data_IF_673162478958
#
_entry.id   IF_673162478958
#
_cell.length_a   1.000
_cell.length_b   1.000
_cell.length_c   1.000
_cell.angle_alpha   90.00
_cell.angle_beta   90.00
_cell.angle_gamma   90.00
#
_symmetry.space_group_name_H-M   'P 1'
#
loop_
_entity.id
_entity.type
_entity.pdbx_description
1 polymer ?
#
# COMPACT_ATOMS: atom_id res chain seq x y z
N UNK A 1 32.35 -0.23 28.58
CA UNK A 1 31.92 0.80 27.49
C UNK A 1 30.80 0.10 26.58
N UNK A 2 29.71 0.60 27.14
CA UNK A 2 28.50 -0.24 26.96
C UNK A 2 27.80 0.58 25.82
N UNK A 3 28.10 0.70 24.26
CA UNK A 3 27.00 1.09 23.22
C UNK A 3 25.63 0.41 22.74
N UNK A 4 25.07 1.45 23.58
CA UNK A 4 23.45 1.21 23.02
C UNK A 4 23.09 1.38 22.07
N UNK A 5 23.21 0.26 21.20
CA UNK A 5 22.23 0.43 19.78
C UNK A 5 20.87 0.83 19.92
N UNK A 6 20.49 2.06 19.28
CA UNK A 6 19.29 2.23 19.56
C UNK A 6 18.11 1.49 18.14
N UNK A 7 17.06 1.52 18.74
CA UNK A 7 16.03 0.94 17.62
C UNK A 7 15.64 1.51 16.73
N UNK A 8 15.32 1.23 15.27
CA UNK A 8 15.18 1.93 14.40
C UNK A 8 13.75 2.25 14.07
N UNK A 9 12.99 1.43 15.21
CA UNK A 9 11.37 1.53 14.90
C UNK A 9 10.55 2.32 16.22
N UNK A 10 10.82 3.00 16.32
CA UNK A 10 9.91 3.86 17.72
C UNK A 10 8.76 4.73 16.45
N UNK A 11 7.65 3.82 16.60
CA UNK A 11 6.80 4.76 16.45
C UNK A 11 5.66 5.44 17.41
N UNK A 12 6.22 6.97 16.99
CA UNK A 12 5.59 7.78 17.88
C UNK A 12 3.96 7.83 17.78
N UNK A 13 3.25 7.67 18.43
CA UNK A 13 1.82 7.53 18.30
C UNK A 13 1.69 9.31 18.36
N UNK A 14 1.38 10.08 17.88
CA UNK A 14 0.53 10.99 18.52
C UNK A 14 -0.71 11.29 18.66
N UNK A 15 -1.69 11.33 19.46
CA UNK A 15 -2.81 11.60 19.54
C UNK A 15 -3.41 13.11 18.99
N UNK A 16 -3.55 12.70 17.92
CA UNK A 16 -3.66 13.86 17.09
C UNK A 16 -5.30 13.67 16.78
N UNK A 17 -6.53 14.39 17.16
CA UNK A 17 -7.54 14.67 16.83
C UNK A 17 -8.34 14.28 15.18
N UNK A 18 -9.39 13.77 15.18
CA UNK A 18 -9.57 13.13 13.90
C UNK A 18 -9.59 14.25 12.74
N UNK A 19 -9.62 14.31 11.49
CA UNK A 19 -10.23 15.52 11.11
C UNK A 19 -11.56 16.15 10.84
N UNK A 20 -11.57 16.90 10.27
CA UNK A 20 -13.25 17.28 10.05
C UNK A 20 -13.74 17.25 9.08
N UNK A 21 -13.79 16.32 8.43
CA UNK A 21 -14.43 16.10 7.35
C UNK A 21 -15.33 14.91 7.40
N UNK A 22 -15.41 14.28 8.33
CA UNK A 22 -16.31 13.19 8.53
C UNK A 22 -17.61 13.54 9.38
N UNK A 23 -18.16 15.03 9.25
CA UNK A 23 -19.51 15.33 9.18
C UNK A 23 -20.18 16.15 8.03
N UNK A 24 -20.89 15.37 7.18
CA UNK A 24 -21.65 15.96 6.14
C UNK A 24 -22.49 15.04 6.06
N UNK A 25 -23.61 15.10 6.19
CA UNK A 25 -24.87 14.69 5.52
C UNK A 25 -25.72 13.53 5.34
N UNK A 26 -26.60 13.21 6.23
CA UNK A 26 -27.99 12.06 6.25
C UNK A 26 -28.46 12.78 5.25
N UNK A 27 -29.24 12.45 3.61
CA UNK A 27 -30.17 13.04 2.89
C UNK A 27 -30.79 11.61 2.83
N UNK A 28 -32.08 11.25 3.17
CA UNK A 28 -32.74 10.47 2.91
C UNK A 28 -33.29 10.23 1.53
N UNK A 29 -32.99 9.30 0.74
CA UNK A 29 -33.08 9.13 -0.95
C UNK A 29 -34.85 8.26 -0.77
N UNK A 30 -35.81 9.23 -1.30
CA UNK A 30 -37.34 9.00 -1.72
C UNK A 30 -36.71 8.15 -3.19
N UNK A 31 -37.61 7.32 -3.17
CA UNK A 31 -37.55 6.30 -4.69
C UNK A 31 -38.44 7.21 -5.50
N UNK A 32 -37.86 7.50 -7.09
CA UNK A 32 -38.36 7.83 -7.77
C UNK A 32 -39.15 6.85 -8.96
N UNK A 33 -40.49 7.39 -8.97
CA UNK A 33 -41.36 6.00 -9.64
C UNK A 33 -40.76 6.23 -11.29
N UNK A 34 -40.33 5.37 -11.81
CA UNK A 34 -40.70 5.32 -13.38
C UNK A 34 -41.82 5.14 -14.18
N UNK A 35 -42.55 6.69 -14.53
CA UNK A 35 -43.68 6.23 -15.56
C UNK A 35 -42.82 6.47 -16.89
N UNK A 36 -43.24 5.18 -17.36
CA UNK A 36 -43.10 5.38 -18.98
C UNK A 36 -44.29 5.98 -19.41
N UNK A 37 -43.47 6.98 -20.82
CA UNK A 37 -44.33 7.40 -21.58
C UNK A 37 -43.67 7.52 -23.32
N UNK A 38 -44.56 6.46 -23.68
CA UNK A 38 -44.45 6.59 -25.33
C UNK A 38 -45.30 7.09 -26.08
N UNK A 39 -45.25 7.57 -26.95
CA UNK A 39 -45.74 7.74 -28.20
C UNK A 39 -46.46 9.12 -28.84
N UNK A 40 -46.00 9.88 -30.27
CA UNK A 40 -46.73 10.33 -30.68
C UNK A 40 -45.74 11.41 -31.14
N UNK A 41 -45.05 12.14 -32.25
CA UNK A 41 -45.73 11.66 -33.73
C UNK A 41 -44.84 11.85 -34.49
N UNK A 42 -45.11 11.56 -36.17
CA UNK A 42 -45.02 10.99 -37.22
C UNK A 42 -45.41 12.50 -38.12
N UNK A 43 -44.87 12.37 -38.87
CA UNK A 43 -45.08 13.42 -40.58
C UNK A 43 -44.98 14.90 -40.50
N UNK A 44 -44.32 15.31 -41.40
CA UNK A 44 -44.61 16.37 -42.34
C UNK A 44 -43.47 16.28 -43.54
N UNK A 45 -43.97 15.91 -44.85
CA UNK A 45 -43.88 16.33 -46.03
C UNK A 45 -42.70 16.94 -46.71
N UNK A 46 -42.16 16.52 -47.96
CA UNK A 46 -41.69 17.00 -48.95
C UNK A 46 -41.89 18.71 -49.33
N UNK A 47 -40.87 19.68 -49.52
CA UNK A 47 -40.94 20.75 -50.63
C UNK A 47 -39.76 20.37 -51.23
N UNK A 48 -39.21 20.36 -52.41
CA UNK A 48 -39.13 20.65 -53.86
C UNK A 48 -38.61 21.80 -53.34
N UNK A 49 -36.76 22.72 -53.06
CA UNK A 49 -36.35 23.91 -53.79
C UNK A 49 -35.68 23.79 -54.30
N UNK A 50 -35.70 24.17 -55.66
CA UNK A 50 -33.59 24.16 -55.87
C UNK A 50 -33.58 25.81 -55.69
N UNK A 51 -31.70 25.15 -54.83
CA UNK A 51 -30.91 26.67 -54.85
C UNK A 51 -29.85 26.35 -55.01
N UNK A 52 -29.31 26.64 -56.33
CA UNK A 52 -27.88 27.17 -56.53
C UNK A 52 -26.47 27.01 -55.34
N UNK A 53 -25.68 26.59 -56.05
CA UNK A 53 -24.61 26.46 -54.70
C UNK A 53 -23.46 27.38 -54.48
N UNK A 54 -23.70 27.91 -53.22
CA UNK A 54 -22.86 29.38 -52.97
C UNK A 54 -21.53 28.74 -52.92
N UNK A 55 -20.54 29.46 -53.44
CA UNK A 55 -19.37 28.84 -53.47
C UNK A 55 -18.46 29.19 -51.89
N UNK A 56 -18.29 27.89 -51.74
CA UNK A 56 -17.49 27.48 -50.23
C UNK A 56 -16.50 28.57 -49.81
N UNK A 57 -15.91 29.19 -48.53
CA UNK A 57 -14.51 30.21 -48.60
C UNK A 57 -13.60 28.98 -48.69
N UNK A 58 -12.34 29.66 -49.33
CA UNK A 58 -11.80 28.43 -49.49
C UNK A 58 -10.69 28.78 -48.04
N UNK A 59 -10.64 27.92 -47.06
CA UNK A 59 -10.06 27.90 -46.01
C UNK A 59 -8.29 27.55 -46.26
N UNK A 60 -8.03 28.83 -46.19
CA UNK A 60 -6.67 29.06 -46.06
C UNK A 60 -5.90 27.98 -44.80
N UNK A 61 -5.14 26.83 -44.86
CA UNK A 61 -4.35 26.25 -43.29
C UNK A 61 -3.76 27.64 -42.10
N UNK A 62 -4.49 27.95 -41.77
CA UNK A 62 -3.61 28.58 -40.82
C UNK A 62 -2.46 27.78 -39.91
N UNK A 63 -1.29 28.21 -40.24
CA UNK A 63 -0.53 27.08 -39.52
C UNK A 63 -1.02 27.98 -37.93
N UNK A 64 -1.49 27.40 -37.14
CA UNK A 64 -1.12 27.82 -35.82
C UNK A 64 -0.64 26.91 -35.23
N UNK A 65 0.94 27.34 -35.32
CA UNK A 65 1.73 26.18 -34.23
C UNK A 65 1.01 25.94 -33.55
N UNK A 66 1.15 24.48 -33.18
CA UNK A 66 0.85 23.54 -31.91
C UNK A 66 1.07 23.99 -30.57
N UNK A 67 1.16 25.36 -30.45
CA UNK A 67 1.19 25.20 -28.52
C UNK A 67 1.10 24.04 -27.66
N UNK A 68 2.33 23.43 -28.03
CA UNK A 68 1.90 21.97 -26.81
C UNK A 68 1.64 22.42 -25.48
N UNK A 69 0.47 22.12 -25.34
CA UNK A 69 -0.22 22.57 -23.76
C UNK A 69 0.29 20.86 -23.14
N UNK A 70 1.32 21.63 -22.36
CA UNK A 70 2.02 20.91 -21.20
C UNK A 70 0.58 21.02 -20.54
N UNK A 71 0.41 19.12 -20.23
CA UNK A 71 -0.71 18.52 -19.43
C UNK A 71 -0.08 18.27 -17.86
N UNK A 72 -0.64 19.36 -17.19
CA UNK A 72 -0.15 19.48 -16.00
C UNK A 72 -0.66 17.82 -15.01
N UNK A 73 -0.31 17.60 -14.82
CA UNK A 73 -0.72 16.55 -13.74
C UNK A 73 -1.00 17.19 -12.42
N UNK A 74 -2.21 16.53 -11.86
CA UNK A 74 -2.17 16.96 -10.37
C UNK A 74 -2.77 15.84 -9.87
N UNK A 75 -1.67 15.76 -8.40
CA UNK A 75 -1.97 15.01 -7.62
C UNK A 75 -2.28 15.02 -6.24
N UNK A 76 -2.96 14.25 -5.43
CA UNK A 76 -3.21 14.86 -3.98
C UNK A 76 -3.19 13.86 -3.27
N UNK A 77 -2.15 14.28 -2.28
CA UNK A 77 -1.33 13.18 -1.44
C UNK A 77 -2.48 13.09 -0.14
N UNK A 78 -2.04 11.80 0.87
CA UNK A 78 -2.61 11.29 1.76
C UNK A 78 -2.88 12.64 3.36
N UNK A 79 -1.98 14.01 2.55
CA UNK A 79 -2.41 14.81 3.94
C UNK A 79 -3.52 16.07 3.13
N UNK A 80 -4.40 15.52 1.91
CA UNK A 80 -5.20 16.08 1.13
C UNK A 80 -4.19 17.72 0.57
N UNK A 81 -3.02 17.85 0.24
CA UNK A 81 -2.11 18.55 -0.41
C UNK A 81 -2.22 18.47 -1.65
N UNK A 82 -2.55 19.14 -2.79
CA UNK A 82 -1.76 19.29 -3.99
C UNK A 82 -0.92 19.43 -4.57
N UNK A 83 -0.38 18.27 -5.07
CA UNK A 83 0.92 18.60 -5.60
C UNK A 83 0.46 18.65 -7.51
N UNK A 84 1.83 19.44 -7.84
CA UNK A 84 1.46 19.81 -9.70
C UNK A 84 2.61 19.44 -10.12
N UNK A 85 2.49 18.98 -11.29
CA UNK A 85 3.82 18.29 -11.68
C UNK A 85 3.44 18.89 -13.53
N UNK A 86 4.83 19.64 -14.08
CA UNK A 86 4.32 20.04 -15.61
C UNK A 86 5.17 19.21 -16.07
N UNK A 87 5.75 18.30 -15.97
CA UNK A 87 6.51 16.90 -16.79
C UNK A 87 6.68 15.77 -15.07
N UNK A 88 6.55 14.88 -16.07
CA UNK A 88 6.75 13.14 -15.23
C UNK A 88 8.37 13.42 -14.26
N UNK A 89 8.22 13.00 -12.93
CA UNK A 89 9.73 13.13 -12.45
C UNK A 89 10.33 11.55 -12.96
N UNK A 90 11.66 12.73 -13.01
CA UNK A 90 12.35 11.69 -13.41
C UNK A 90 13.48 11.70 -12.59
N UNK A 91 13.80 11.88 -11.40
CA UNK A 91 15.01 11.98 -10.22
C UNK A 91 13.67 12.20 -9.09
N UNK A 92 13.42 10.43 -8.56
CA UNK A 92 12.16 10.15 -7.31
C UNK A 92 13.02 9.69 -6.10
N UNK A 93 13.21 10.66 -4.85
CA UNK A 93 13.61 9.50 -3.66
C UNK A 93 12.38 9.19 -3.05
N UNK A 94 12.67 8.22 -3.00
CA UNK A 94 11.80 7.51 -1.70
C UNK A 94 12.44 7.35 -0.45
N UNK A 95 11.67 7.60 0.86
CA UNK A 95 12.19 7.22 2.00
C UNK A 95 10.55 6.45 2.96
N UNK A 96 10.10 5.43 1.66
CA UNK A 96 9.85 4.48 2.59
C UNK A 96 9.45 3.00 1.76
N UNK A 97 9.95 1.97 2.23
CA UNK A 97 10.40 0.66 1.57
C UNK A 97 8.97 0.20 0.96
N UNK A 98 7.59 0.36 1.17
CA UNK A 98 6.67 -0.17 0.51
C UNK A 98 6.12 0.74 -0.62
N UNK A 99 6.86 2.10 -0.55
CA UNK A 99 6.25 2.77 -1.57
C UNK A 99 7.46 2.39 -2.90
N UNK A 100 9.42 2.45 -2.00
CA UNK A 100 9.56 2.07 -2.93
C UNK A 100 9.47 0.84 -3.54
N UNK A 101 9.17 -0.58 -3.39
CA UNK A 101 8.55 -1.81 -3.52
C UNK A 101 7.50 -1.22 -5.18
N UNK A 102 6.64 -0.95 -4.58
CA UNK A 102 5.33 -0.28 -5.55
C UNK A 102 6.05 0.51 -6.95
N UNK A 103 6.91 1.76 -6.60
CA UNK A 103 7.73 2.43 -7.77
C UNK A 103 7.95 1.14 -9.01
N UNK A 104 8.60 0.14 -7.90
CA UNK A 104 9.09 -0.95 -8.85
C UNK A 104 8.26 -1.47 -9.62
N UNK A 105 7.39 -2.58 -9.03
CA UNK A 105 6.42 -2.91 -9.27
C UNK A 105 5.00 -2.43 -10.49
N UNK A 106 5.28 -1.25 -10.15
CA UNK A 106 4.75 -0.33 -11.66
C UNK A 106 5.87 0.31 -12.68
N UNK A 107 6.66 -0.16 -12.57
CA UNK A 107 8.03 0.09 -13.76
C UNK A 107 8.42 1.54 -13.41
N UNK A 108 8.28 1.77 -12.48
CA UNK A 108 8.66 3.50 -11.82
C UNK A 108 10.14 3.49 -11.56
N UNK A 109 10.95 2.12 -11.13
CA UNK A 109 12.33 2.03 -10.68
C UNK A 109 13.17 3.08 -11.19
N UNK A 110 13.22 3.01 -12.45
CA UNK A 110 14.10 4.10 -13.00
C UNK A 110 14.48 5.53 -13.07
N UNK A 111 13.40 5.42 -12.17
CA UNK A 111 12.92 6.81 -12.33
C UNK A 111 13.88 7.33 -10.60
N UNK A 112 13.97 6.14 -9.66
CA UNK A 112 14.85 6.32 -8.10
C UNK A 112 16.08 6.76 -8.52
N UNK A 113 16.46 7.53 -7.66
CA UNK A 113 17.58 8.10 -7.42
C UNK A 113 17.97 8.08 -6.03
N UNK A 114 17.63 7.81 -5.09
CA UNK A 114 17.43 7.89 -3.96
C UNK A 114 16.51 7.18 -3.12
N UNK A 115 16.91 6.11 -1.83
CA UNK A 115 16.08 5.39 -0.97
C UNK A 115 16.49 5.34 0.35
N UNK A 116 16.01 4.94 1.23
CA UNK A 116 16.10 4.78 2.79
C UNK A 116 17.14 3.62 2.78
N UNK A 117 18.06 3.16 4.06
CA UNK A 117 18.72 1.92 4.32
C UNK A 117 17.72 0.74 4.28
N UNK A 118 16.39 0.60 4.62
CA UNK A 118 15.90 -0.05 4.78
C UNK A 118 14.76 -0.41 3.08
N UNK A 119 15.09 0.36 2.49
CA UNK A 119 14.71 -0.28 0.91
C UNK A 119 15.64 -1.11 0.49
N UNK A 120 15.40 -2.48 0.28
CA UNK A 120 16.17 -3.44 -0.21
C UNK A 120 15.54 -4.17 -1.10
N UNK A 121 14.39 -3.70 -1.80
CA UNK A 121 13.45 -4.49 -2.58
C UNK A 121 13.15 -3.77 -3.73
N UNK A 122 13.08 -4.75 -4.80
CA UNK A 122 13.28 -5.71 -5.36
C UNK A 122 15.06 -5.52 -5.39
N UNK A 123 16.30 -6.90 -5.57
CA UNK A 123 17.69 -6.55 -5.77
C UNK A 123 17.99 -5.09 -6.01
N UNK A 124 16.97 -4.45 -7.15
CA UNK A 124 17.85 -3.31 -7.61
C UNK A 124 17.73 -1.93 -7.03
N UNK A 125 17.20 -1.74 -5.72
CA UNK A 125 17.14 -0.91 -4.96
C UNK A 125 17.94 -1.00 -3.94
N UNK A 126 18.95 -1.71 -3.95
CA UNK A 126 20.03 -1.59 -3.26
C UNK A 126 20.93 -1.30 -3.72
N UNK A 127 21.11 -0.36 -4.84
CA UNK A 127 22.00 0.20 -5.66
C UNK A 127 21.70 1.69 -5.77
N UNK A 128 20.97 1.93 -4.86
CA UNK A 128 20.08 3.40 -5.00
C UNK A 128 21.43 4.10 -4.02
N UNK A 129 21.18 5.47 -4.20
CA UNK A 129 22.27 6.40 -2.80
C UNK A 129 21.19 6.25 -1.69
N UNK A 130 22.00 6.19 -0.53
CA UNK A 130 21.13 5.47 0.57
C UNK A 130 21.46 7.03 1.26
N UNK A 131 20.00 7.84 1.45
CA UNK A 131 19.32 8.79 2.26
C UNK A 131 19.45 8.55 4.04
N UNK A 132 20.27 7.79 4.34
CA UNK A 132 19.66 7.52 5.33
C UNK A 132 18.46 6.56 6.39
N UNK A 133 18.42 6.71 7.27
CA UNK A 133 17.52 5.43 7.66
C UNK A 133 16.02 5.85 7.69
N UNK A 134 15.50 5.03 8.09
CA UNK A 134 13.58 5.23 7.98
C UNK A 134 13.42 6.08 9.13
N UNK A 135 13.71 7.00 9.72
CA UNK A 135 13.09 7.76 10.87
C UNK A 135 13.63 9.17 10.55
N UNK A 136 12.79 10.18 10.89
CA UNK A 136 12.89 11.28 11.25
C UNK A 136 14.31 12.00 11.16
N UNK A 137 14.72 11.60 11.95
CA UNK A 137 16.27 11.81 12.77
C UNK A 137 17.41 11.33 11.84
N UNK A 138 17.00 9.83 11.17
CA UNK A 138 18.64 9.08 10.72
C UNK A 138 17.98 9.69 8.78
N UNK A 139 17.39 10.75 8.38
CA UNK A 139 17.36 10.95 7.07
C UNK A 139 18.17 12.47 6.49
N UNK A 140 18.89 12.03 5.66
CA UNK A 140 20.14 13.11 5.50
C UNK A 140 19.32 13.47 4.46
N UNK A 141 18.99 15.13 4.78
CA UNK A 141 18.49 16.05 3.71
C UNK A 141 19.54 16.78 3.28
N UNK A 142 20.22 16.93 2.89
CA UNK A 142 21.87 17.25 2.61
C UNK A 142 22.21 16.48 1.50
N UNK A 143 22.37 14.77 1.55
CA UNK A 143 22.26 13.73 0.78
C UNK A 143 20.83 13.61 -0.09
N UNK A 144 20.03 14.35 -0.06
CA UNK A 144 18.47 13.97 -0.78
C UNK A 144 18.87 15.12 -1.82
N UNK A 145 19.01 16.67 -1.40
CA UNK A 145 18.92 17.45 -2.07
C UNK A 145 20.25 17.46 -2.80
N UNK A 146 21.59 16.70 -2.46
CA UNK A 146 22.42 16.48 -3.74
C UNK A 146 21.95 15.78 -4.86
N UNK A 147 21.28 14.99 -4.74
CA UNK A 147 20.86 13.79 -6.01
C UNK A 147 19.88 14.68 -7.09
N UNK A 148 19.73 16.17 -6.58
CA UNK A 148 18.84 17.09 -7.56
C UNK A 148 17.53 16.46 -7.81
N UNK A 149 16.07 16.21 -6.61
CA UNK A 149 15.00 15.61 -7.05
C UNK A 149 14.20 15.94 -7.59
N UNK A 150 13.39 15.92 -8.56
CA UNK A 150 12.43 16.51 -8.99
C UNK A 150 10.49 16.04 -8.23
N UNK A 151 10.94 14.73 -7.16
CA UNK A 151 10.12 14.29 -6.79
C UNK A 151 10.56 13.75 -5.35
N UNK A 152 9.91 13.99 -4.32
CA UNK A 152 10.40 12.89 -2.81
C UNK A 152 8.83 12.35 -2.43
N UNK A 153 9.10 10.75 -1.78
CA UNK A 153 7.78 10.38 -1.54
C UNK A 153 7.69 10.24 0.09
N UNK A 154 7.34 10.67 0.56
CA UNK A 154 7.34 10.70 1.90
C UNK A 154 6.24 9.69 3.14
N UNK A 155 6.40 9.34 3.95
CA UNK A 155 5.51 8.73 5.05
C UNK A 155 4.77 9.89 5.85
N UNK A 156 3.16 9.51 5.53
CA UNK A 156 2.50 10.60 6.10
C UNK A 156 2.16 10.44 7.33
N UNK A 157 2.57 9.67 8.03
CA UNK A 157 2.36 9.71 10.00
C UNK A 157 3.74 10.13 10.41
N UNK A 158 4.83 9.97 9.69
CA UNK A 158 6.15 10.04 10.65
C UNK A 158 7.03 10.85 9.90
N UNK A 159 6.98 11.66 8.91
CA UNK A 159 7.62 12.33 7.96
C UNK A 159 7.33 13.99 7.60
N UNK A 160 6.22 14.16 8.36
CA UNK A 160 5.76 15.65 8.28
C UNK A 160 6.67 16.66 8.25
N UNK A 161 7.36 16.52 9.37
CA UNK A 161 8.43 17.56 9.91
C UNK A 161 9.71 17.80 8.27
N UNK A 162 9.39 17.66 6.93
CA UNK A 162 10.19 17.02 6.67
C UNK A 162 9.82 18.07 5.25
N UNK A 163 8.52 18.68 5.42
CA UNK A 163 7.89 18.63 3.81
C UNK A 163 8.00 20.06 4.00
N UNK A 164 7.55 20.64 4.85
CA UNK A 164 8.05 22.65 4.69
C UNK A 164 9.70 22.85 4.72
N UNK A 165 10.59 21.89 4.75
CA UNK A 165 12.41 22.09 4.88
C UNK A 165 11.79 22.09 3.36
N UNK A 166 11.61 20.78 2.50
CA UNK A 166 11.86 20.88 1.00
C UNK A 166 10.78 21.67 0.14
N UNK A 167 9.84 21.89 0.68
CA UNK A 167 8.88 22.89 0.29
C UNK A 167 9.72 24.73 -0.09
N UNK A 168 10.45 24.89 1.28
CA UNK A 168 11.23 26.46 1.00
C UNK A 168 12.71 25.92 -0.34
N UNK A 169 12.80 24.33 -0.61
CA UNK A 169 14.40 23.91 -1.41
C UNK A 169 13.06 24.06 -2.60
N UNK A 170 12.03 24.57 -2.90
CA UNK A 170 11.39 24.16 -4.16
C UNK A 170 11.25 23.02 -4.80
N UNK A 171 11.53 21.65 -3.99
CA UNK A 171 11.44 20.42 -4.38
C UNK A 171 10.15 19.85 -3.98
N UNK A 172 9.36 19.29 -4.59
CA UNK A 172 8.06 18.63 -4.90
C UNK A 172 8.29 17.29 -3.62
N UNK A 173 7.50 17.43 -2.62
CA UNK A 173 7.34 16.28 -1.63
C UNK A 173 5.66 15.50 -1.32
N UNK A 174 5.31 14.66 -1.66
CA UNK A 174 4.34 14.02 -1.45
C UNK A 174 4.38 13.25 -0.23
N UNK A 175 2.80 12.90 0.57
CA UNK A 175 3.15 12.27 1.54
C UNK A 175 1.80 11.06 1.14
N UNK A 176 2.93 10.18 1.15
CA UNK A 176 1.99 8.57 0.67
C UNK A 176 2.20 7.38 1.92
N UNK A 177 2.27 6.24 1.79
CA UNK A 177 2.25 5.24 2.57
C UNK A 177 1.13 4.86 3.21
N UNK A 178 0.31 3.63 2.30
CA UNK A 178 -0.88 2.99 2.87
C UNK A 178 -0.95 2.10 4.20
N UNK A 179 -1.97 2.45 4.74
CA UNK A 179 -2.46 1.42 5.90
C UNK A 179 -3.56 0.44 5.72
N UNK A 180 -3.91 0.62 4.54
CA UNK A 180 -4.74 -0.84 4.33
C UNK A 180 -4.50 -1.02 2.41
N UNK A 181 -5.07 -2.68 2.18
CA UNK A 181 -5.32 -2.61 1.16
C UNK A 181 -5.99 -2.24 -0.24
N UNK A 182 -6.94 -1.15 0.47
CA UNK A 182 -7.63 -0.23 -0.62
C UNK A 182 -6.63 0.69 -0.86
N UNK A 183 -5.90 1.08 0.17
CA UNK A 183 -5.54 2.38 0.41
C UNK A 183 -4.18 2.07 -0.66
N UNK A 184 -3.58 1.15 -0.31
CA UNK A 184 -2.05 0.41 -1.37
C UNK A 184 -3.13 0.42 -2.77
N UNK A 185 -3.89 0.22 -3.38
CA UNK A 185 -4.49 0.37 -4.58
C UNK A 185 -4.71 1.92 -4.98
N UNK A 186 -4.98 2.91 -4.04
CA UNK A 186 -5.52 4.03 -4.52
C UNK A 186 -4.24 4.62 -4.67
N UNK A 187 -3.24 4.51 -3.85
CA UNK A 187 -1.79 4.94 -3.71
C UNK A 187 -0.80 4.75 -5.14
N UNK A 188 -0.96 2.91 -5.81
CA UNK A 188 -0.59 2.68 -6.98
C UNK A 188 -1.22 3.73 -7.98
N UNK A 189 -2.63 3.63 -8.13
CA UNK A 189 -3.34 4.94 -9.38
C UNK A 189 -2.35 5.97 -9.38
N UNK A 190 -2.36 6.74 -7.85
CA UNK A 190 -1.84 8.35 -7.78
C UNK A 190 -0.17 8.01 -8.34
N UNK A 191 0.66 7.03 -7.68
CA UNK A 191 1.72 6.93 -8.08
C UNK A 191 1.45 6.75 -9.48
N UNK A 192 1.11 5.48 -10.04
CA UNK A 192 1.18 5.56 -11.59
C UNK A 192 0.52 6.69 -12.54
N UNK A 193 0.01 7.75 -12.12
CA UNK A 193 0.04 8.84 -12.77
C UNK A 193 1.11 9.83 -12.58
N UNK A 194 1.49 9.92 -11.02
CA UNK A 194 2.73 10.91 -11.18
C UNK A 194 3.46 10.75 -11.50
N UNK A 195 3.88 9.58 -12.27
CA UNK A 195 5.42 8.93 -12.79
C UNK A 195 4.97 8.57 -14.09
N UNK A 196 3.94 8.71 -15.10
CA UNK A 196 3.58 8.02 -16.29
C UNK A 196 3.34 6.83 -16.57
N UNK A 197 3.24 5.81 -15.25
CA UNK A 197 2.81 4.42 -15.35
C UNK A 197 1.82 3.94 -15.00
N UNK A 198 0.58 4.95 -15.47
CA UNK A 198 -1.03 4.72 -15.30
C UNK A 198 -1.56 2.86 -15.41
N UNK A 199 -1.16 2.54 -16.79
CA UNK A 199 -1.58 1.19 -17.13
C UNK A 199 -0.87 0.09 -15.96
N UNK A 200 0.67 -0.08 -15.61
CA UNK A 200 0.81 -0.45 -15.11
C UNK A 200 0.95 -0.59 -14.01
N UNK A 201 0.32 0.29 -13.39
CA UNK A 201 -0.70 0.48 -11.90
C UNK A 201 -1.99 -0.30 -11.80
N UNK A 202 -2.84 -0.16 -13.14
CA UNK A 202 -4.14 -0.94 -13.22
C UNK A 202 -3.76 -2.17 -13.24
N UNK A 203 -2.85 -2.62 -14.22
CA UNK A 203 -2.66 -3.96 -14.12
C UNK A 203 -2.21 -4.90 -12.93
N UNK A 204 -1.15 -3.74 -12.15
CA UNK A 204 -0.50 -4.27 -10.91
C UNK A 204 -1.74 -4.95 -9.89
N UNK A 205 -2.84 -3.69 -10.02
CA UNK A 205 -4.12 -3.58 -8.54
C UNK A 205 -4.82 -4.60 -9.57
N UNK A 206 -5.14 -5.37 -10.66
CA UNK A 206 -5.96 -6.26 -10.84
C UNK A 206 -5.34 -7.43 -11.15
N UNK A 207 -4.00 -7.61 -10.79
CA UNK A 207 -3.26 -9.06 -10.79
C UNK A 207 -3.47 -9.12 -8.87
N UNK A 208 -2.94 -8.08 -8.41
CA UNK A 208 -3.47 -8.47 -6.79
C UNK A 208 -4.89 -8.87 -5.93
N UNK A 209 -5.76 -7.85 -6.83
CA UNK A 209 -7.23 -8.88 -6.47
C UNK A 209 -7.96 -9.75 -6.87
N UNK A 210 -6.97 -10.24 -8.08
CA UNK A 210 -7.42 -11.95 -8.33
C UNK A 210 -6.75 -12.76 -7.43
N UNK A 211 -5.47 -12.15 -6.74
CA UNK A 211 -4.47 -13.51 -5.80
C UNK A 211 -5.05 -13.17 -4.46
N UNK A 212 -5.77 -12.19 -4.16
CA UNK A 212 -6.59 -11.61 -3.14
C UNK A 212 -7.78 -12.72 -2.92
N UNK A 213 -8.48 -12.82 -3.69
CA UNK A 213 -9.59 -13.64 -4.30
C UNK A 213 -9.29 -15.14 -4.32
N UNK A 214 -8.19 -15.16 -4.93
CA UNK A 214 -7.70 -16.87 -4.93
C UNK A 214 -7.53 -17.24 -3.59
N UNK A 215 -6.33 -16.38 -2.51
CA UNK A 215 -6.16 -16.59 -1.29
C UNK A 215 -7.33 -16.64 -0.30
N UNK A 216 -8.26 -16.45 -0.79
CA UNK A 216 -9.53 -15.97 0.45
C UNK A 216 -10.93 -16.52 -0.09
N UNK A 217 -11.02 -17.13 -0.81
CA UNK A 217 -12.24 -17.60 -1.40
C UNK A 217 -13.01 -18.68 -0.73
N UNK A 218 -12.09 -19.22 0.08
CA UNK A 218 -12.58 -20.19 1.23
C UNK A 218 -13.15 -19.91 2.22
N UNK A 219 -12.75 -18.24 2.98
CA UNK A 219 -13.04 -17.40 4.31
C UNK A 219 -14.77 -17.89 4.50
N UNK A 220 -14.98 -17.49 3.92
CA UNK A 220 -16.33 -17.02 3.63
C UNK A 220 -17.14 -18.82 4.13
N UNK A 221 -16.94 -19.93 3.73
CA UNK A 221 -17.09 -20.78 4.34
C UNK A 221 -16.92 -21.27 5.34
N UNK A 222 -16.00 -20.86 6.47
CA UNK A 222 -15.75 -20.80 7.71
C UNK A 222 -16.33 -19.74 8.35
N UNK A 223 -17.50 -20.18 9.13
CA UNK A 223 -18.02 -19.57 10.41
C UNK A 223 -16.99 -18.41 11.22
N UNK A 224 -17.47 -17.04 11.77
CA UNK A 224 -16.70 -16.57 12.43
C UNK A 224 -16.42 -17.13 13.56
N UNK A 225 -17.40 -17.74 14.35
CA UNK A 225 -16.97 -18.95 15.37
C UNK A 225 -16.32 -20.17 15.31
N UNK A 226 -15.84 -20.19 14.24
CA UNK A 226 -14.77 -21.27 13.64
C UNK A 226 -13.54 -21.09 13.48
N UNK A 227 -13.58 -19.60 13.59
CA UNK A 227 -12.32 -19.16 12.78
C UNK A 227 -11.17 -19.02 13.83
N UNK A 228 -9.64 -19.47 13.90
CA UNK A 228 -8.82 -19.49 14.60
C UNK A 228 -9.11 -18.07 15.52
N UNK A 229 -8.70 -18.12 16.73
CA UNK A 229 -8.15 -16.71 17.41
C UNK A 229 -6.65 -16.35 17.64
N UNK A 230 -6.60 -15.23 16.73
CA UNK A 230 -5.02 -14.61 16.43
C UNK A 230 -4.92 -13.62 17.23
N UNK A 231 -3.54 -13.56 17.75
CA UNK A 231 -2.82 -12.49 18.41
C UNK A 231 -1.88 -12.83 17.44
N UNK A 232 -1.30 -10.93 16.84
CA UNK A 232 -0.22 -10.94 16.08
C UNK A 232 0.74 -10.36 17.34
N UNK A 233 2.12 -10.58 17.23
CA UNK A 233 2.92 -9.85 18.18
C UNK A 233 3.99 -8.63 17.59
N UNK A 234 3.04 -7.53 17.65
CA UNK A 234 4.02 -6.41 16.70
C UNK A 234 5.28 -6.19 16.75
N UNK A 235 5.44 -5.72 18.16
CA UNK A 235 6.75 -5.29 19.28
C UNK A 235 6.67 -5.92 20.64
N UNK A 236 7.33 -6.89 21.45
CA UNK A 236 7.53 -7.51 22.38
C UNK A 236 8.01 -6.16 23.72
N UNK A 237 8.55 -5.10 23.37
CA UNK A 237 8.94 -4.24 24.51
C UNK A 237 8.67 -2.22 24.49
N UNK A 238 7.74 -1.27 24.58
CA UNK A 238 6.47 -2.46 25.03
C UNK A 238 5.65 -3.24 24.21
N UNK A 239 5.06 -4.36 24.56
CA UNK A 239 4.21 -5.37 23.80
C UNK A 239 3.05 -4.43 23.07
N UNK A 240 2.78 -4.93 22.44
CA UNK A 240 2.24 -3.73 21.15
C UNK A 240 1.69 -5.22 20.00
N UNK A 241 0.10 -4.82 19.71
CA UNK A 241 -0.36 -5.51 18.66
C UNK A 241 -0.94 -4.48 17.57
N UNK A 242 -1.48 -6.02 16.61
CA UNK A 242 -2.50 -5.14 15.34
C UNK A 242 -3.63 -4.91 15.49
N UNK A 243 -4.22 -3.88 15.74
CA UNK A 243 -5.94 -3.47 15.65
C UNK A 243 -6.53 -3.53 14.11
N UNK A 244 -7.61 -3.75 14.10
CA UNK A 244 -8.63 -3.66 12.96
C UNK A 244 -8.02 -2.83 11.64
N UNK A 245 -8.02 -1.20 12.32
CA UNK A 245 -7.76 -0.41 10.94
C UNK A 245 -6.08 -0.55 10.62
N UNK A 246 -5.31 -1.26 10.97
CA UNK A 246 -4.17 -2.35 10.14
C UNK A 246 -4.28 -2.66 9.46
N UNK A 247 -3.08 -2.53 8.50
CA UNK A 247 -2.62 -3.44 7.07
C UNK A 247 -2.76 -4.89 7.99
N UNK A 248 -2.06 -5.31 8.84
CA UNK A 248 -1.78 -6.58 9.63
C UNK A 248 -3.50 -7.02 10.32
N UNK A 249 -4.06 -5.77 10.93
CA UNK A 249 -4.87 -6.19 11.21
C UNK A 249 -6.04 -7.14 10.07
N UNK A 250 -6.04 -6.29 8.64
CA UNK A 250 -6.77 -6.26 8.01
C UNK A 250 -6.22 -7.63 7.15
N UNK A 251 -5.47 -8.35 7.38
CA UNK A 251 -4.41 -9.58 6.49
C UNK A 251 -4.94 -10.56 7.62
N UNK A 252 -4.75 -10.83 8.98
CA UNK A 252 -5.57 -11.64 9.97
C UNK A 252 -7.47 -12.00 9.47
N UNK A 253 -8.00 -10.99 9.15
CA UNK A 253 -9.08 -11.10 8.51
C UNK A 253 -9.08 -12.31 7.10
N UNK A 254 -8.66 -11.19 5.97
CA UNK A 254 -8.26 -11.85 4.81
C UNK A 254 -8.12 -13.59 5.04
N UNK A 255 -7.06 -13.86 6.12
CA UNK A 255 -6.44 -14.62 6.35
C UNK A 255 -7.68 -15.57 6.89
N UNK A 256 -8.80 -15.48 6.98
CA UNK A 256 -10.16 -16.59 7.85
C UNK A 256 -9.39 -16.45 9.67
N UNK A 257 -8.69 -15.59 9.91
CA UNK A 257 -8.33 -15.55 11.21
C UNK A 257 -9.45 -14.68 12.10
N UNK A 258 -9.28 -14.72 13.33
CA UNK A 258 -10.28 -14.02 14.49
C UNK A 258 -9.05 -13.22 15.17
N UNK A 259 -9.04 -11.82 14.89
CA UNK A 259 -7.98 -11.11 15.54
C UNK A 259 -8.88 -11.27 16.78
N UNK A 260 -7.68 -11.10 17.98
CA UNK A 260 -8.50 -10.82 19.32
C UNK A 260 -8.50 -9.33 20.02
N UNK A 261 -7.93 -8.74 19.32
CA UNK A 261 -7.83 -7.24 19.32
C UNK A 261 -8.99 -6.32 18.27
N UNK A 262 -9.60 -7.51 17.46
CA UNK A 262 -10.27 -6.68 16.62
C UNK A 262 -11.37 -4.85 17.49
N UNK A 263 -11.68 -5.35 18.52
CA UNK A 263 -11.91 -4.37 19.29
C UNK A 263 -11.51 -2.94 19.47
N UNK A 264 -9.72 -3.11 18.98
CA UNK A 264 -9.15 -1.89 19.31
C UNK A 264 -9.27 -0.56 18.27
N UNK A 265 -9.44 0.74 19.21
CA UNK A 265 -9.81 1.82 18.73
C UNK A 265 -8.21 2.20 17.56
N UNK A 266 -7.25 1.87 18.34
CA UNK A 266 -5.71 2.59 17.35
C UNK A 266 -5.62 1.22 16.43
N UNK A 267 -4.52 1.26 15.26
CA UNK A 267 -3.89 0.65 14.72
C UNK A 267 -3.09 -0.16 15.33
N UNK A 268 -2.20 -0.30 15.84
CA UNK A 268 -0.86 -1.04 16.79
C UNK A 268 -1.30 -0.15 18.18
N UNK A 269 -1.95 -0.70 19.68
CA UNK A 269 -2.33 -0.46 20.38
C UNK A 269 -1.70 -1.55 21.18
N UNK A 270 -0.81 -0.37 22.41
CA UNK A 270 0.05 -1.16 23.05
C UNK A 270 -1.11 -2.03 24.46
N UNK A 271 -0.57 -3.02 24.96
CA UNK A 271 -1.49 -3.89 25.73
C UNK A 271 -0.59 -4.60 26.65
N UNK A 272 -1.09 -5.09 27.65
CA UNK A 272 -0.75 -6.06 28.33
C UNK A 272 -0.58 -7.58 28.22
N UNK A 273 0.67 -8.10 29.24
CA UNK A 273 0.44 -9.57 29.03
C UNK A 273 -0.82 -10.13 29.61
N UNK A 274 -1.29 -9.61 30.68
CA UNK A 274 -2.78 -10.21 31.46
C UNK A 274 -4.00 -10.18 30.20
N UNK A 275 -3.85 -9.13 29.63
CA UNK A 275 -5.10 -8.97 28.60
C UNK A 275 -5.13 -10.33 27.43
N UNK A 276 -3.78 -10.43 27.00
CA UNK A 276 -3.45 -11.54 26.11
C UNK A 276 -4.09 -13.10 26.59
N UNK A 277 -3.60 -13.05 27.91
CA UNK A 277 -3.80 -14.45 29.05
C UNK A 277 -5.13 -14.48 28.93
N UNK A 278 -5.97 -13.08 29.26
CA UNK A 278 -7.33 -12.89 29.47
C UNK A 278 -7.94 -13.57 27.88
N UNK A 279 -7.62 -13.50 26.39
CA UNK A 279 -8.29 -13.52 25.42
C UNK A 279 -7.56 -14.77 24.95
N UNK A 280 -7.05 -15.23 25.43
CA UNK A 280 -6.43 -16.93 25.05
C UNK A 280 -6.01 -17.37 23.54
N UNK A 281 -5.35 -16.85 23.14
CA UNK A 281 -5.40 -17.05 21.57
C UNK A 281 -4.87 -18.71 20.93
N UNK A 282 -5.55 -19.00 20.12
CA UNK A 282 -5.21 -20.16 19.38
C UNK A 282 -3.71 -20.24 18.47
N UNK A 283 -3.42 -19.20 18.00
CA UNK A 283 -2.35 -18.69 17.01
C UNK A 283 -2.06 -17.27 17.94
N UNK A 284 -0.47 -17.55 17.81
CA UNK A 284 0.41 -16.75 17.77
C UNK A 284 1.10 -16.51 16.56
N UNK A 285 1.02 -15.28 16.08
CA UNK A 285 1.83 -14.46 14.82
C UNK A 285 2.66 -13.64 15.21
N UNK A 286 4.25 -13.46 14.65
CA UNK A 286 5.17 -12.37 15.14
C UNK A 286 6.11 -12.22 13.63
N UNK A 287 6.91 -10.98 13.22
CA UNK A 287 7.52 -10.64 12.20
C UNK A 287 8.89 -11.76 12.49
N UNK A 288 9.25 -11.99 11.83
CA UNK A 288 10.94 -12.68 11.76
C UNK A 288 12.14 -11.87 12.27
N UNK A 289 11.61 -10.34 11.89
CA UNK A 289 12.59 -9.54 11.98
C UNK A 289 12.67 -8.89 13.47
N UNK A 290 12.03 -9.65 14.51
CA UNK A 290 12.16 -9.01 15.87
C UNK A 290 13.31 -9.55 16.30
N UNK A 291 14.10 -8.41 17.22
CA UNK A 291 15.19 -8.35 18.19
C UNK A 291 15.56 -9.32 18.66
N UNK A 292 14.34 -10.17 19.43
CA UNK A 292 14.02 -11.40 20.18
C UNK A 292 13.71 -12.38 19.35
N UNK A 293 14.71 -13.23 18.54
CA UNK A 293 13.86 -14.53 17.55
C UNK A 293 12.87 -15.10 18.46
N UNK A 294 11.13 -14.43 17.99
CA UNK A 294 10.23 -14.94 18.91
C UNK A 294 10.17 -16.56 18.71
N UNK A 295 10.55 -17.27 19.90
CA UNK A 295 10.62 -19.04 20.21
C UNK A 295 9.42 -19.57 21.19
N UNK A 296 8.98 -20.18 20.70
CA UNK A 296 8.39 -20.84 21.76
C UNK A 296 8.68 -21.12 23.59
N UNK A 297 9.91 -21.16 23.36
CA UNK A 297 10.90 -21.14 24.62
C UNK A 297 10.63 -19.80 25.54
N UNK A 298 11.26 -19.05 24.56
CA UNK A 298 10.91 -17.29 25.17
C UNK A 298 9.58 -17.12 25.56
N UNK A 299 8.51 -17.32 24.80
CA UNK A 299 6.99 -16.66 25.42
C UNK A 299 6.54 -17.85 26.61
N UNK A 300 7.41 -19.12 26.42
CA UNK A 300 7.05 -19.99 28.00
C UNK A 300 7.69 -19.34 29.09
N UNK A 301 8.75 -18.49 28.77
CA UNK A 301 8.78 -17.85 30.05
C UNK A 301 8.39 -16.41 30.02
N UNK A 302 8.05 -16.44 29.57
CA UNK A 302 7.06 -14.76 29.80
C UNK A 302 5.70 -14.89 31.00
N UNK A 303 5.28 -14.75 32.31
CA UNK A 303 4.66 -15.36 33.15
C UNK A 303 3.62 -14.93 32.81
N UNK A 304 2.97 -16.70 33.21
CA UNK A 304 1.36 -16.97 32.76
C UNK A 304 1.69 -17.25 31.44
N UNK A 305 2.47 -17.21 30.43
CA UNK A 305 2.24 -17.51 28.76
C UNK A 305 2.34 -18.81 28.49
N UNK A 306 3.13 -19.51 29.32
CA UNK A 306 2.45 -21.16 29.67
C UNK A 306 1.18 -21.71 29.48
N UNK A 307 0.39 -20.98 30.21
CA UNK A 307 -1.01 -21.51 29.70
C UNK A 307 -1.77 -20.75 28.59
N UNK A 308 -1.47 -20.07 27.75
CA UNK A 308 -1.94 -19.85 26.55
C UNK A 308 -1.75 -20.93 25.75
N UNK A 309 -3.25 -21.34 25.10
CA UNK A 309 -3.73 -22.46 23.89
C UNK A 309 -2.50 -22.32 22.83
N UNK A 310 -2.04 -21.08 22.76
CA UNK A 310 -1.06 -21.23 20.99
C UNK A 310 -0.03 -21.51 21.87
N UNK A 311 0.51 -21.37 23.12
CA UNK A 311 1.77 -21.54 23.39
C UNK A 311 1.99 -23.22 24.13
N UNK A 312 0.79 -23.83 24.44
CA UNK A 312 0.79 -25.13 24.89
C UNK A 312 0.88 -26.27 23.61
N UNK A 313 0.00 -25.82 22.43
CA UNK A 313 -0.04 -26.38 21.63
C UNK A 313 0.72 -26.19 20.54
N UNK A 314 1.87 -25.48 20.73
CA UNK A 314 3.10 -25.04 19.73
C UNK A 314 2.66 -24.36 18.41
N UNK A 315 1.15 -23.88 18.07
CA UNK A 315 0.78 -22.76 17.29
C UNK A 315 1.52 -21.47 17.39
N UNK A 316 2.54 -21.14 17.34
CA UNK A 316 3.49 -20.27 17.01
C UNK A 316 3.88 -19.96 15.87
N UNK A 317 4.10 -18.73 14.67
CA UNK A 317 4.74 -18.80 13.77
C UNK A 317 5.39 -17.46 13.42
N UNK A 318 6.74 -17.23 13.09
CA UNK A 318 7.16 -16.50 12.28
C UNK A 318 6.77 -16.34 10.83
N UNK A 319 6.57 -14.84 10.26
CA UNK A 319 5.72 -14.12 9.24
C UNK A 319 7.59 -13.53 8.68
N UNK A 320 7.31 -13.80 7.32
CA UNK A 320 8.56 -12.84 7.15
C UNK A 320 8.46 -11.31 7.36
N UNK A 321 9.72 -10.42 7.90
CA UNK A 321 9.17 -9.23 8.73
C UNK A 321 9.13 -8.37 7.74
N UNK A 322 10.06 -8.62 6.62
CA UNK A 322 10.21 -7.33 5.53
C UNK A 322 8.29 -7.60 5.02
N UNK A 323 8.04 -8.56 4.35
CA UNK A 323 6.42 -8.77 4.08
C UNK A 323 5.63 -8.55 4.85
N UNK A 324 5.44 -8.80 5.75
CA UNK A 324 4.56 -8.23 6.46
C UNK A 324 4.83 -6.93 7.36
N UNK A 325 5.71 -6.03 7.32
CA UNK A 325 5.63 -5.19 8.25
C UNK A 325 5.74 -3.79 7.29
N UNK A 326 5.18 -4.01 5.79
CA UNK A 326 5.19 -3.45 4.65
C UNK A 326 3.90 -3.13 4.07
N UNK A 327 3.10 -2.12 4.03
CA UNK A 327 2.10 -2.35 3.16
C UNK A 327 2.37 -1.81 1.92
N UNK A 328 2.79 -3.05 1.18
CA UNK A 328 3.16 -2.71 -0.44
C UNK A 328 2.50 -4.13 -1.13
N UNK A 329 3.06 -4.53 -2.26
CA UNK A 329 2.86 -5.52 -3.45
C UNK A 329 2.88 -6.85 -2.53
N UNK A 330 4.21 -6.95 -1.78
CA UNK A 330 4.74 -8.25 -1.33
C UNK A 330 3.65 -8.59 0.12
N UNK A 331 2.62 -7.48 0.83
CA UNK A 331 1.59 -8.15 1.90
C UNK A 331 1.03 -9.75 1.44
N UNK A 332 0.76 -9.33 0.27
CA UNK A 332 -0.25 -11.02 -0.03
C UNK A 332 0.82 -11.84 0.02
N UNK A 333 2.56 -11.87 -0.06
CA UNK A 333 3.04 -13.37 0.05
C UNK A 333 2.76 -13.51 1.58
N UNK A 334 2.97 -12.53 2.60
CA UNK A 334 3.01 -12.91 3.86
C UNK A 334 1.15 -13.07 4.47
N UNK A 335 0.13 -12.75 3.66
CA UNK A 335 -0.78 -13.11 3.94
C UNK A 335 -1.19 -14.93 3.27
N UNK A 336 -0.15 -15.27 2.59
CA UNK A 336 -0.03 -16.45 2.03
C UNK A 336 0.58 -17.25 2.84
N UNK A 337 1.57 -16.79 3.41
CA UNK A 337 2.45 -17.24 4.26
C UNK A 337 1.68 -18.08 5.84
N UNK A 338 0.80 -16.49 6.14
CA UNK A 338 0.05 -16.66 7.00
C UNK A 338 -1.25 -17.52 7.38
N UNK A 339 -1.81 -17.97 5.79
CA UNK A 339 -2.98 -18.76 5.73
C UNK A 339 -2.03 -20.35 5.74
N UNK A 340 -1.26 -20.55 4.89
CA UNK A 340 -0.17 -21.32 4.97
C UNK A 340 0.03 -21.85 6.25
N UNK A 341 0.60 -20.54 7.46
CA UNK A 341 1.17 -21.32 8.65
C UNK A 341 -0.23 -21.63 9.37
N UNK A 342 -1.25 -21.63 9.34
CA UNK A 342 -2.90 -21.27 10.22
C UNK A 342 -3.27 -22.45 9.36
N UNK A 343 -4.06 -22.60 8.22
CA UNK A 343 -4.34 -23.38 7.34
C UNK A 343 -4.16 -24.29 6.54
N UNK A 344 -3.36 -24.84 6.73
CA UNK A 344 -2.16 -25.74 5.92
C UNK A 344 -3.26 -26.17 4.23
N UNK A 345 -4.28 -26.87 4.83
CA UNK A 345 -5.03 -27.77 4.03
C UNK A 345 -6.18 -26.75 3.31
N UNK A 346 -6.31 -25.55 3.34
CA UNK A 346 -7.25 -24.24 2.98
C UNK A 346 -6.40 -24.14 1.85
N UNK A 347 -4.88 -23.88 1.86
CA UNK A 347 -4.37 -23.44 0.47
C UNK A 347 -3.77 -23.88 0.24
N UNK A 348 -3.39 -25.82 0.09
CA UNK A 348 -3.19 -26.73 -1.13
C UNK A 348 -4.71 -26.88 -2.08
N UNK A 349 -5.76 -26.44 -1.58
CA UNK A 349 -6.78 -26.75 -2.79
C UNK A 349 -6.56 -25.90 -3.80
N UNK A 350 -6.32 -24.18 -2.99
CA UNK A 350 -6.47 -23.03 -3.87
C UNK A 350 -5.17 -23.46 -4.96
N UNK A 351 -3.96 -23.25 -4.60
CA UNK A 351 -3.02 -23.85 -5.84
C UNK A 351 -3.11 -24.87 -6.56
N UNK A 352 -3.91 -25.61 -6.57
CA UNK A 352 -4.51 -27.01 -6.97
C UNK A 352 -4.72 -26.22 -8.54
N UNK A 353 -5.58 -25.24 -8.04
CA UNK A 353 -6.74 -25.00 -9.04
C UNK A 353 -6.32 -23.64 -9.71
N UNK A 354 -5.26 -22.94 -9.37
CA UNK A 354 -5.23 -22.26 -10.57
C UNK A 354 -3.57 -22.20 -10.21
N UNK A 355 -2.52 -22.80 -10.65
CA UNK A 355 -0.68 -22.82 -10.61
C UNK A 355 -0.90 -21.07 -10.94
N UNK A 356 -0.31 -20.33 -9.81
CA UNK A 356 0.00 -19.16 -9.68
C UNK A 356 1.65 -18.76 -10.50
N UNK A 357 1.52 -18.40 -11.76
CA UNK A 357 2.88 -18.43 -12.45
C UNK A 357 3.96 -17.27 -11.80
N UNK A 358 4.79 -17.98 -10.79
CA UNK A 358 5.77 -17.15 -10.32
C UNK A 358 7.07 -16.92 -11.45
N UNK A 359 7.07 -16.84 -12.42
CA UNK A 359 8.14 -16.46 -13.62
C UNK A 359 7.70 -15.34 -14.44
N UNK A 360 6.76 -14.53 -13.52
CA UNK A 360 6.60 -13.31 -14.40
C UNK A 360 7.19 -11.97 -13.78
N UNK A 361 8.69 -12.28 -13.05
CA UNK A 361 9.55 -11.26 -12.71
C UNK A 361 10.74 -10.68 -13.31
N UNK A 362 10.71 -11.50 -14.74
CA UNK A 362 12.12 -11.80 -15.34
C UNK A 362 12.06 -9.97 -15.96
N UNK A 363 13.14 -9.41 -15.04
CA UNK A 363 13.72 -8.36 -15.27
C UNK A 363 14.74 -8.69 -16.85
N UNK A 364 13.91 -7.80 -18.14
CA UNK A 364 14.82 -7.80 -18.71
C UNK A 364 16.33 -7.89 -19.17
N UNK A 365 16.95 -9.38 -19.35
CA UNK A 365 18.09 -9.03 -19.90
C UNK A 365 18.48 -8.51 -21.20
N UNK A 366 18.73 -7.08 -21.26
CA UNK A 366 19.04 -6.45 -22.46
C UNK A 366 20.39 -5.82 -22.06
N UNK A 367 21.59 -6.73 -22.97
CA UNK A 367 22.86 -6.18 -23.71
C UNK A 367 24.04 -7.40 -22.58
N UNK A 368 24.03 -8.24 -23.17
CA UNK A 368 24.95 -8.97 -23.80
C UNK A 368 25.74 -9.29 -25.07
N UNK A 369 26.02 -7.94 -26.05
CA UNK A 369 26.70 -8.12 -27.09
C UNK A 369 26.75 -6.39 -27.67
N UNK A 370 28.09 -6.31 -27.16
CA UNK A 370 29.50 -5.19 -27.51
C UNK A 370 30.64 -5.31 -27.21
N UNK A 371 30.90 -6.52 -27.68
CA UNK A 371 32.23 -6.53 -27.77
C UNK A 371 33.19 -7.78 -28.49
N UNK A 372 32.94 -7.42 -30.06
CA UNK A 372 34.08 -8.01 -31.35
C UNK A 372 34.53 -6.56 -32.09
#
# INVERSE_FOLDING_TARGET
MSGGAQSPFLFKCSSQSAPRWAKSNGSESQPISVRLHILFFLTILFAVGCNKPLPLPSLSPSNKSSEDVKTETIAVDRLGRTIRFTEVPQRIVSLSPSTTELLYAIGAGNQLVGATEHCNYPPAATRLTRVGGGTLQGISRETILSLNPDLILCKWDSHQPLIEPFERFKVPIMAVCPDTLAELYEEAVLLGRATGHELEAHDLIEKMKRRVLALTSWVDSVPMEKRRRAFYEVWDEPLMTAGPKSFIGEMLELGGMKNIFADATVRYPRISDEVVLDRDPQIILAPSTHRSQLSLEILAKRQGWDRITAVRERQVFLIDGDQVSRCGPRMLDALEEMIRAVYPDKLANVLEKEPIDSKSVRVGDSNEDANR
#
